data_IF_988529334220
#
_entry.id   IF_988529334220
#
_cell.length_a   1.000
_cell.length_b   1.000
_cell.length_c   1.000
_cell.angle_alpha   90.00
_cell.angle_beta   90.00
_cell.angle_gamma   90.00
#
_symmetry.space_group_name_H-M   'P 1'
#
loop_
_entity.id
_entity.type
_entity.pdbx_description
1 polymer ?
#
# COMPACT_ATOMS: atom_id res chain seq x y z
N UNK A 1 -14.44 13.96 -8.37
CA UNK A 1 -13.48 14.41 -7.01
C UNK A 1 -12.83 15.26 -7.42
N UNK A 2 -11.91 15.25 -8.66
CA UNK A 2 -10.71 16.29 -8.77
C UNK A 2 -11.30 17.09 -9.77
N UNK A 3 -12.58 17.40 -9.93
CA UNK A 3 -13.40 18.37 -10.87
C UNK A 3 -14.33 19.09 -9.88
N UNK A 4 -14.08 18.78 -8.75
CA UNK A 4 -14.63 19.89 -7.28
C UNK A 4 -13.38 20.59 -6.90
N UNK A 5 -11.84 20.34 -7.15
CA UNK A 5 -10.50 20.96 -5.90
C UNK A 5 -10.53 22.08 -6.98
N UNK A 6 -11.13 22.10 -8.65
CA UNK A 6 -10.33 23.72 -9.43
C UNK A 6 -8.85 23.48 -8.94
N UNK A 7 -7.95 22.70 -9.33
CA UNK A 7 -6.91 22.68 -9.18
C UNK A 7 -5.57 23.94 -10.04
N UNK A 8 -6.85 24.51 -10.72
CA UNK A 8 -6.11 26.16 -11.78
C UNK A 8 -5.91 26.83 -10.55
N UNK A 9 -7.14 26.79 -9.55
CA UNK A 9 -7.08 28.16 -8.58
C UNK A 9 -6.63 27.84 -7.16
N UNK A 10 -5.87 26.61 -7.25
CA UNK A 10 -5.83 26.02 -5.77
C UNK A 10 -4.23 27.31 -5.45
N UNK A 11 -4.09 27.48 -4.43
CA UNK A 11 -2.13 27.83 -3.92
C UNK A 11 -1.14 27.19 -4.34
N UNK A 12 0.20 27.44 -5.14
CA UNK A 12 1.23 26.37 -4.82
C UNK A 12 1.61 25.57 -4.02
N UNK A 13 0.71 25.48 -2.69
CA UNK A 13 1.25 25.46 -1.34
C UNK A 13 1.13 23.99 -1.58
N UNK A 14 -0.30 24.08 -1.94
CA UNK A 14 -1.08 22.85 -2.26
C UNK A 14 -1.69 22.26 -1.37
N UNK A 15 -1.71 22.90 -0.03
CA UNK A 15 -2.39 22.93 1.62
C UNK A 15 -3.18 21.33 1.56
N UNK A 16 -4.36 21.77 0.18
CA UNK A 16 -5.79 21.62 0.66
C UNK A 16 -5.33 19.70 1.08
N UNK A 17 -3.81 19.33 0.41
CA UNK A 17 -3.97 18.14 0.78
C UNK A 17 -3.60 17.33 2.16
N UNK A 18 -2.66 18.52 2.60
CA UNK A 18 -2.86 18.22 4.27
C UNK A 18 -4.66 18.14 4.44
N UNK A 19 -5.64 19.13 4.19
CA UNK A 19 -6.34 18.55 5.13
C UNK A 19 -7.43 17.48 4.31
N UNK A 20 -6.73 17.15 3.56
CA UNK A 20 -7.72 16.13 3.11
C UNK A 20 -7.17 14.82 3.35
N UNK A 21 -5.76 14.53 4.35
CA UNK A 21 -5.32 13.63 4.77
C UNK A 21 -5.75 13.52 6.40
N UNK A 22 -5.84 15.06 6.71
CA UNK A 22 -6.69 15.32 7.91
C UNK A 22 -7.88 15.02 8.50
N UNK A 23 -8.72 15.04 6.88
CA UNK A 23 -9.98 14.58 7.17
C UNK A 23 -10.31 13.29 6.76
N UNK A 24 -9.28 12.45 6.37
CA UNK A 24 -9.25 11.19 5.81
C UNK A 24 -8.88 9.95 7.08
N UNK A 25 -8.52 10.64 7.92
CA UNK A 25 -8.10 9.94 9.49
C UNK A 25 -8.01 10.46 10.51
N UNK A 26 -9.37 11.26 10.88
CA UNK A 26 -10.27 12.37 11.81
C UNK A 26 -11.12 11.67 12.49
N UNK A 27 -11.15 10.18 12.10
CA UNK A 27 -11.95 9.23 13.09
C UNK A 27 -10.54 8.51 14.00
N UNK A 28 -9.45 8.53 14.07
CA UNK A 28 -8.54 7.95 14.67
C UNK A 28 -8.57 6.54 14.14
N UNK A 29 -8.98 6.55 12.85
CA UNK A 29 -8.96 4.88 12.20
C UNK A 29 -7.69 4.58 10.91
N UNK A 30 -6.95 4.51 11.36
CA UNK A 30 -5.68 4.14 10.11
C UNK A 30 -5.59 2.38 9.64
N UNK A 31 -5.57 2.38 8.59
CA UNK A 31 -4.81 1.15 7.79
C UNK A 31 -4.73 1.72 6.20
N UNK A 32 -3.69 0.61 5.65
CA UNK A 32 -3.07 0.49 4.75
C UNK A 32 -3.73 0.78 3.43
N UNK A 33 -5.12 0.42 3.31
CA UNK A 33 -5.91 0.79 2.38
C UNK A 33 -6.43 2.45 2.26
N UNK A 34 -6.30 3.11 3.91
CA UNK A 34 -6.35 4.55 3.67
C UNK A 34 -5.03 5.03 3.32
N UNK A 35 -3.98 4.89 3.71
CA UNK A 35 -2.57 5.12 3.38
C UNK A 35 -2.60 5.05 1.99
N UNK A 36 -2.52 4.21 1.13
CA UNK A 36 -2.60 3.76 -0.56
C UNK A 36 -3.59 4.73 -0.88
N UNK A 37 -4.93 5.06 0.01
CA UNK A 37 -5.75 5.42 -0.85
C UNK A 37 -5.40 7.81 -1.03
N UNK A 38 -4.53 7.70 -0.01
CA UNK A 38 -4.35 8.83 0.08
C UNK A 38 -2.99 9.53 -0.85
N UNK A 39 -2.31 8.46 -0.49
CA UNK A 39 -0.72 8.03 -2.19
C UNK A 39 -1.06 7.93 -3.26
N UNK A 40 -2.67 7.25 -3.53
CA UNK A 40 -2.91 7.21 -5.02
C UNK A 40 -3.82 8.24 -5.70
N UNK A 41 -4.25 8.86 -4.36
CA UNK A 41 -4.89 10.55 -4.79
C UNK A 41 -3.93 11.52 -4.68
N UNK A 42 -2.55 11.53 -4.60
CA UNK A 42 -1.80 12.43 -4.78
C UNK A 42 -1.39 12.40 -6.16
N UNK A 43 -1.36 11.12 -6.36
CA UNK A 43 -0.57 10.69 -7.86
C UNK A 43 -1.66 10.63 -9.18
N UNK A 44 -2.78 11.44 -8.46
CA UNK A 44 -3.88 11.36 -9.85
C UNK A 44 -3.94 12.77 -9.43
N UNK A 45 -3.14 13.84 -8.66
CA UNK A 45 -3.54 15.01 -8.63
C UNK A 45 -2.29 15.41 -9.43
N UNK A 46 -0.92 15.07 -9.06
CA UNK A 46 0.23 15.29 -9.77
C UNK A 46 0.35 14.78 -11.20
N UNK A 47 -0.65 13.78 -11.61
CA UNK A 47 -1.12 13.82 -13.23
C UNK A 47 -1.74 15.08 -13.81
N UNK A 48 -2.38 15.28 -13.00
CA UNK A 48 -3.36 16.92 -13.61
C UNK A 48 -2.74 17.88 -13.31
N UNK A 49 -1.87 18.39 -12.32
CA UNK A 49 -0.93 19.32 -12.41
C UNK A 49 -0.13 19.27 -13.37
N UNK A 50 0.72 17.91 -14.01
CA UNK A 50 1.13 17.68 -15.34
C UNK A 50 0.34 18.38 -16.42
N UNK A 51 -0.93 17.90 -16.33
CA UNK A 51 -1.57 18.89 -17.99
C UNK A 51 -1.65 19.90 -17.77
N UNK A 52 -2.24 20.51 -16.53
CA UNK A 52 -2.09 22.24 -16.64
C UNK A 52 -0.81 23.00 -16.49
N UNK A 53 0.06 21.69 -16.57
CA UNK A 53 1.31 22.80 -16.84
C UNK A 53 1.89 23.38 -15.54
N UNK A 54 1.80 22.82 -14.22
CA UNK A 54 1.91 23.23 -13.12
C UNK A 54 2.84 22.02 -12.53
N UNK A 55 3.74 21.70 -12.97
CA UNK A 55 4.80 20.43 -12.67
C UNK A 55 5.39 20.83 -11.43
N UNK A 56 5.81 22.12 -10.88
CA UNK A 56 6.76 22.85 -10.34
C UNK A 56 5.23 22.29 -8.30
N UNK A 57 4.26 21.77 -8.92
CA UNK A 57 3.72 21.75 -7.90
C UNK A 57 3.26 20.05 -7.06
N UNK A 58 4.25 19.28 -7.60
CA UNK A 58 3.97 17.72 -7.51
C UNK A 58 4.91 17.33 -6.77
N UNK A 59 6.26 18.04 -6.55
CA UNK A 59 6.97 17.88 -5.47
C UNK A 59 6.47 18.67 -3.86
N UNK A 60 5.82 19.58 -4.17
CA UNK A 60 4.54 20.05 -2.74
C UNK A 60 3.51 19.37 -2.77
N UNK A 61 3.04 18.37 -3.67
CA UNK A 61 1.89 17.20 -3.54
C UNK A 61 2.79 16.16 -2.39
N UNK A 62 3.43 15.57 -2.62
CA UNK A 62 4.60 14.19 -2.38
C UNK A 62 4.98 14.96 -1.44
N UNK A 63 5.40 16.13 -0.80
CA UNK A 63 5.99 16.63 0.47
C UNK A 63 4.60 16.87 1.35
N UNK A 64 3.48 17.35 0.97
CA UNK A 64 2.09 17.35 2.01
C UNK A 64 1.96 16.11 2.59
N UNK A 65 1.76 14.91 1.95
CA UNK A 65 1.46 13.65 1.83
C UNK A 65 2.54 12.91 2.95
N UNK A 66 3.93 13.45 2.65
CA UNK A 66 5.05 12.14 2.83
C UNK A 66 5.37 13.02 4.56
N UNK A 67 5.36 14.64 4.44
CA UNK A 67 5.00 15.25 5.89
C UNK A 67 4.03 14.34 7.22
N UNK A 68 2.61 14.88 6.36
CA UNK A 68 1.59 13.72 7.14
C UNK A 68 1.86 12.04 7.91
N UNK A 69 2.50 11.37 6.82
CA UNK A 69 2.38 10.35 6.98
C UNK A 69 3.46 10.48 8.09
N UNK A 70 4.60 11.04 8.02
CA UNK A 70 5.79 11.01 9.23
C UNK A 70 5.75 11.97 10.47
N UNK A 71 4.19 12.74 10.37
CA UNK A 71 3.74 13.66 11.77
C UNK A 71 3.10 13.07 12.25
N UNK A 72 1.81 12.51 11.66
CA UNK A 72 0.59 12.52 12.44
C UNK A 72 0.32 10.86 11.91
N UNK A 73 1.09 10.10 11.32
CA UNK A 73 0.85 8.44 11.27
C UNK A 73 2.02 7.70 11.33
N UNK A 74 2.93 8.65 11.65
CA UNK A 74 4.42 8.23 12.76
C UNK A 74 3.83 7.16 13.30
N UNK A 75 3.53 6.82 14.00
CA UNK A 75 3.91 5.85 15.72
C UNK A 75 2.89 4.31 14.14
N UNK A 76 1.77 4.70 13.96
CA UNK A 76 0.85 3.36 13.26
C UNK A 76 1.92 2.93 12.32
N UNK A 77 2.40 3.62 11.47
CA UNK A 77 3.73 3.39 10.48
C UNK A 77 4.89 2.28 11.41
N UNK A 78 5.22 2.74 12.56
CA UNK A 78 5.94 2.10 13.35
C UNK A 78 5.40 0.31 13.54
N UNK A 79 4.06 0.87 14.02
CA UNK A 79 3.83 -0.34 14.48
C UNK A 79 3.10 -1.45 14.26
N UNK A 80 3.31 -0.79 12.89
CA UNK A 80 2.55 -2.02 11.55
C UNK A 80 3.97 -2.15 10.82
N UNK A 81 5.32 -2.37 11.18
CA UNK A 81 6.61 -2.67 10.59
C UNK A 81 6.48 -1.74 8.94
N UNK A 82 6.51 -0.57 9.63
CA UNK A 82 6.48 0.30 8.60
C UNK A 82 6.14 -0.14 7.01
N UNK A 83 7.12 0.13 6.06
CA UNK A 83 7.00 0.14 4.60
C UNK A 83 6.88 -1.91 4.42
N UNK A 84 7.60 -2.33 5.08
CA UNK A 84 7.27 -3.90 4.89
C UNK A 84 6.30 -4.44 5.06
N UNK A 85 5.62 -3.74 6.33
CA UNK A 85 4.06 -4.28 6.55
C UNK A 85 3.27 -4.22 5.88
N UNK A 86 3.47 -3.19 5.42
CA UNK A 86 2.57 -2.62 3.65
C UNK A 86 2.63 -3.45 2.39
N UNK A 87 4.10 -4.26 2.24
CA UNK A 87 4.33 -5.45 1.15
C UNK A 87 3.60 -6.75 2.03
N UNK A 88 3.84 -6.85 3.00
CA UNK A 88 3.46 -8.09 3.52
C UNK A 88 2.00 -8.10 3.20
N UNK A 89 1.31 -7.03 4.06
CA UNK A 89 -0.35 -6.69 4.17
C UNK A 89 -0.57 -7.06 2.12
N UNK A 90 -0.45 -6.37 1.69
CA UNK A 90 -0.82 -6.46 -0.01
C UNK A 90 -0.76 -7.92 -0.82
N UNK A 91 0.71 -8.61 -0.22
CA UNK A 91 1.68 -9.67 -0.89
C UNK A 91 -0.46 -10.67 -1.07
N UNK A 92 0.12 -10.93 -2.55
CA UNK A 92 -1.29 -12.25 -2.77
C UNK A 92 -0.08 -13.30 -2.95
N UNK A 93 -0.33 -14.47 -1.97
CA UNK A 93 0.28 -15.47 -1.90
C UNK A 93 -0.33 -16.75 -3.18
N UNK A 94 0.10 -17.37 -3.96
CA UNK A 94 0.59 -17.60 -5.11
C UNK A 94 0.09 -18.92 -4.91
N UNK A 95 -1.53 -19.02 -4.30
CA UNK A 95 -2.31 -20.41 -3.82
C UNK A 95 -2.15 -21.72 -4.57
N UNK A 96 -1.74 -21.76 -5.94
CA UNK A 96 -1.17 -22.44 -6.68
C UNK A 96 -0.38 -23.17 -6.19
N UNK A 97 0.99 -22.47 -5.96
CA UNK A 97 1.99 -22.86 -5.66
C UNK A 97 2.51 -23.60 -4.06
N UNK A 98 1.05 -23.00 -3.19
CA UNK A 98 1.39 -23.19 -2.02
C UNK A 98 0.64 -24.76 -1.99
N UNK A 99 -0.79 -25.23 -2.67
CA UNK A 99 -1.59 -26.26 -2.53
C UNK A 99 -0.70 -27.04 -3.60
N UNK A 100 0.27 -26.34 -4.38
CA UNK A 100 1.46 -27.70 -5.48
C UNK A 100 2.08 -28.62 -4.51
N UNK A 101 2.86 -27.25 -3.11
CA UNK A 101 4.02 -27.84 -2.68
C UNK A 101 3.04 -28.70 -1.56
N UNK A 102 2.05 -28.05 -1.48
CA UNK A 102 1.38 -29.30 -0.34
C UNK A 102 1.24 -30.58 -0.78
N UNK A 103 0.63 -31.48 -2.34
CA UNK A 103 0.77 -32.13 -2.46
C UNK A 103 1.97 -32.82 -3.14
N UNK A 104 2.75 -32.15 -3.35
CA UNK A 104 4.03 -32.42 -3.39
C UNK A 104 4.51 -33.46 -2.72
N UNK A 105 4.36 -32.73 -1.16
CA UNK A 105 4.97 -33.31 0.30
C UNK A 105 4.14 -34.50 0.69
N UNK A 106 3.19 -34.47 0.02
CA UNK A 106 2.43 -35.68 0.56
C UNK A 106 2.25 -36.79 -0.31
N UNK A 107 3.06 -36.69 -1.52
CA UNK A 107 3.33 -37.77 -2.35
C UNK A 107 4.71 -38.02 -1.70
N UNK A 108 5.68 -37.44 -1.52
CA UNK A 108 7.41 -37.51 -1.03
C UNK A 108 6.56 -38.58 0.22
N UNK A 109 6.29 -38.10 0.96
CA UNK A 109 5.57 -38.71 2.52
C UNK A 109 5.13 -39.99 2.39
N UNK A 110 3.95 -40.70 1.36
CA UNK A 110 3.55 -41.42 0.81
C UNK A 110 4.80 -42.71 0.25
N UNK A 111 5.80 -41.88 -0.61
CA UNK A 111 6.53 -43.10 -1.94
C UNK A 111 7.51 -43.48 -0.66
N UNK A 112 7.75 -42.38 0.25
CA UNK A 112 8.91 -42.90 1.27
C UNK A 112 8.42 -44.23 2.30
N UNK A 113 7.23 -43.73 2.79
CA UNK A 113 6.59 -44.65 3.36
C UNK A 113 6.20 -46.50 2.56
N UNK A 114 5.56 -46.19 1.28
CA UNK A 114 5.43 -47.33 1.07
C UNK A 114 6.93 -48.14 0.97
N UNK A 115 7.88 -47.25 0.49
CA UNK A 115 9.34 -48.36 -0.12
C UNK A 115 10.11 -48.53 0.79
N UNK A 116 9.94 -48.09 2.28
CA UNK A 116 10.52 -48.51 3.33
C UNK A 116 9.36 -49.71 4.08
N UNK A 117 8.16 -50.18 3.49
CA UNK A 117 7.88 -51.11 4.02
C UNK A 117 7.49 -52.40 2.63
N UNK A 118 7.99 -51.66 1.85
CA UNK A 118 8.31 -52.93 0.86
C UNK A 118 9.79 -53.46 1.35
N UNK A 119 10.60 -53.02 1.36
CA UNK A 119 12.46 -53.45 2.05
C UNK A 119 12.12 -54.31 3.22
N UNK A 120 10.84 -54.34 3.96
CA UNK A 120 11.36 -54.99 4.95
C UNK A 120 10.49 -55.92 5.24
N UNK A 121 10.05 -56.70 3.93
CA UNK A 121 9.21 -57.84 3.75
C UNK A 121 10.10 -59.21 2.80
#
# INVERSE_FOLDING_TARGET
MLQRLQLESQADDMSFIGCIAETMFNDNTTNWGRIVSLVAFGAVVCSRLKELQRERCVETVAQQISSYLISDQHDWLLNNKGWHGFVEFFRVEDVESVIRNALMAVVGCAGIGAGLAFLIR
#
